data_IF_169578645440
#
_entry.id   IF_169578645440
#
_cell.length_a   1.000
_cell.length_b   1.000
_cell.length_c   1.000
_cell.angle_alpha   90.00
_cell.angle_beta   90.00
_cell.angle_gamma   90.00
#
_symmetry.space_group_name_H-M   'P 1'
#
loop_
_entity.id
_entity.type
_entity.pdbx_description
1 polymer ?
#
# COMPACT_ATOMS: atom_id res chain seq x y z
N UNK A 1 12.23 -1.23 -12.00
CA UNK A 1 10.78 -0.90 -12.01
C UNK A 1 9.81 -0.83 -10.35
N UNK A 2 10.01 0.60 -10.07
CA UNK A 2 8.98 0.80 -9.05
C UNK A 2 7.66 0.76 -8.90
N UNK A 3 6.65 0.32 -8.09
CA UNK A 3 5.50 -0.55 -7.99
C UNK A 3 5.14 0.33 -6.79
N UNK A 4 5.30 -0.39 -5.62
CA UNK A 4 4.13 -0.31 -4.52
C UNK A 4 5.20 0.47 -3.45
N UNK A 5 4.51 1.66 -2.66
CA UNK A 5 5.37 2.29 -1.50
C UNK A 5 4.61 1.83 0.13
N UNK A 6 5.62 1.88 1.00
CA UNK A 6 5.04 1.60 2.32
C UNK A 6 6.03 2.91 3.23
N UNK A 7 5.26 3.08 3.76
CA UNK A 7 5.58 4.46 5.18
C UNK A 7 5.51 4.03 6.56
N UNK A 8 7.30 4.34 6.66
CA UNK A 8 7.67 3.77 8.03
C UNK A 8 7.46 5.17 9.12
N UNK A 9 6.76 5.50 10.08
CA UNK A 9 7.08 6.42 11.21
C UNK A 9 8.19 6.67 12.07
N UNK A 10 8.81 7.61 11.97
CA UNK A 10 9.71 7.38 13.29
C UNK A 10 9.35 8.66 14.41
N UNK A 11 8.73 7.74 15.71
CA UNK A 11 7.56 8.45 16.35
C UNK A 11 8.70 9.24 17.21
N UNK A 12 9.49 9.20 17.49
CA UNK A 12 10.39 10.32 17.98
C UNK A 12 11.09 11.55 17.16
N UNK A 13 11.58 11.10 15.79
CA UNK A 13 11.90 11.99 15.27
C UNK A 13 11.47 11.65 13.60
N UNK A 14 9.87 12.34 13.64
CA UNK A 14 9.06 12.45 12.49
C UNK A 14 10.63 12.75 10.99
N UNK A 15 10.94 13.83 11.11
CA UNK A 15 11.80 14.17 9.87
C UNK A 15 12.73 13.19 9.61
N UNK A 16 13.11 11.62 10.12
CA UNK A 16 13.95 10.42 10.38
C UNK A 16 12.64 9.23 9.63
N UNK A 17 11.78 9.85 9.47
CA UNK A 17 10.77 8.68 8.83
C UNK A 17 11.35 8.15 7.51
N UNK A 18 10.91 6.74 7.07
CA UNK A 18 11.42 5.92 6.15
C UNK A 18 10.69 5.63 5.05
N UNK A 19 10.83 5.79 3.93
CA UNK A 19 9.62 5.31 2.57
C UNK A 19 10.14 4.04 2.40
N UNK A 20 9.93 2.90 2.07
CA UNK A 20 9.87 1.64 1.88
C UNK A 20 9.10 1.30 0.11
N UNK A 21 9.99 1.27 -0.80
CA UNK A 21 9.68 1.16 -2.08
C UNK A 21 10.24 -0.31 -2.82
N UNK A 22 9.33 -0.61 -3.56
CA UNK A 22 9.18 -2.19 -3.96
C UNK A 22 10.32 -1.52 -5.69
N UNK A 23 10.80 -2.39 -5.86
CA UNK A 23 11.47 -2.66 -7.55
C UNK A 23 10.88 -3.82 -8.11
N UNK A 24 9.47 -4.25 -8.48
CA UNK A 24 8.85 -5.44 -8.68
C UNK A 24 10.10 -6.06 -9.67
N UNK A 25 11.24 -6.08 -9.65
CA UNK A 25 12.15 -7.08 -10.71
C UNK A 25 13.58 -7.19 -9.58
N UNK A 26 13.59 -6.66 -8.21
CA UNK A 26 15.01 -6.87 -7.66
C UNK A 26 15.23 -6.66 -6.53
N UNK A 27 14.11 -6.02 -5.94
CA UNK A 27 14.07 -6.42 -4.15
C UNK A 27 13.04 -4.76 -3.83
N UNK A 28 13.71 -4.45 -2.66
CA UNK A 28 13.14 -3.31 -1.55
C UNK A 28 14.17 -2.20 -1.55
N UNK A 29 13.77 -1.20 -2.20
CA UNK A 29 14.77 0.55 -1.09
C UNK A 29 14.52 1.09 -0.26
N UNK A 30 14.74 1.41 0.35
CA UNK A 30 14.64 2.39 1.08
C UNK A 30 15.08 3.99 0.93
N UNK A 31 14.23 4.83 1.58
CA UNK A 31 14.59 6.30 1.06
C UNK A 31 14.34 7.40 2.13
N UNK A 32 15.05 8.39 2.35
CA UNK A 32 14.94 9.93 3.75
C UNK A 32 13.50 9.98 3.07
N UNK A 33 13.38 11.18 3.75
CA UNK A 33 12.10 12.13 3.17
C UNK A 33 12.85 13.00 2.06
N UNK A 34 14.26 13.13 1.49
CA UNK A 34 14.41 13.81 0.81
C UNK A 34 14.53 13.25 -0.31
N UNK A 35 13.95 11.94 -0.70
CA UNK A 35 13.95 10.90 -1.69
C UNK A 35 15.15 10.20 -1.95
N UNK A 36 16.52 10.28 -0.99
CA UNK A 36 18.07 9.85 -0.71
C UNK A 36 17.73 8.60 -0.63
N UNK A 37 18.26 7.49 -1.61
CA UNK A 37 18.46 6.08 -1.06
C UNK A 37 19.33 5.75 0.57
N UNK A 38 18.75 5.14 1.21
CA UNK A 38 19.71 4.65 2.60
C UNK A 38 20.05 3.59 2.24
N UNK A 39 19.11 2.11 1.54
CA UNK A 39 19.63 1.14 1.83
C UNK A 39 18.69 0.75 0.46
N UNK A 40 19.23 -0.49 0.04
CA UNK A 40 18.73 -1.70 -0.41
C UNK A 40 18.64 -3.43 -0.34
N UNK A 41 17.62 -4.21 -0.28
CA UNK A 41 17.39 -5.37 -0.10
C UNK A 41 17.61 -6.27 -1.04
N UNK A 42 18.15 -7.11 -1.76
CA UNK A 42 18.26 -8.15 -3.02
C UNK A 42 17.51 -9.03 -2.91
N UNK A 43 15.98 -8.71 -2.47
CA UNK A 43 15.06 -10.01 -2.25
C UNK A 43 14.76 -10.44 -3.21
N UNK A 44 14.99 -10.40 -4.75
CA UNK A 44 14.27 -10.47 -5.81
C UNK A 44 13.23 -10.30 -6.27
N UNK A 45 11.97 -10.57 -6.71
CA UNK A 45 10.67 -9.48 -7.55
C UNK A 45 9.75 -9.92 -6.21
N UNK A 46 9.77 -8.36 -5.66
CA UNK A 46 8.60 -8.51 -4.97
C UNK A 46 8.11 -7.38 -5.24
N UNK A 47 6.20 -7.69 -5.27
CA UNK A 47 5.47 -6.63 -5.78
C UNK A 47 4.62 -5.64 -4.42
N UNK A 48 4.24 -6.24 -4.25
CA UNK A 48 3.36 -5.52 -2.96
C UNK A 48 3.95 -5.48 -1.42
N UNK A 49 3.87 -4.49 -0.52
CA UNK A 49 4.69 -4.71 0.39
C UNK A 49 3.60 -3.76 1.45
N UNK A 50 3.01 -4.08 2.64
CA UNK A 50 2.64 -3.35 3.44
C UNK A 50 3.33 -3.31 4.97
N UNK A 51 3.15 -2.47 5.84
CA UNK A 51 3.68 -2.69 7.12
C UNK A 51 2.80 -2.66 8.26
N UNK A 52 2.75 -2.84 9.75
CA UNK A 52 2.58 -2.52 10.97
C UNK A 52 3.45 -2.90 12.36
N UNK A 53 3.13 -1.55 12.79
CA UNK A 53 3.79 -0.91 13.92
C UNK A 53 3.78 -1.85 15.01
N UNK A 54 4.47 -1.77 16.07
CA UNK A 54 4.40 -2.06 17.35
C UNK A 54 4.02 -3.74 17.62
N UNK A 55 4.79 -4.53 17.00
CA UNK A 55 5.33 -6.11 17.34
C UNK A 55 6.72 -6.18 18.65
N UNK A 56 5.90 -7.41 19.85
CA UNK A 56 6.81 -8.12 20.04
C UNK A 56 7.70 -8.64 19.54
N UNK A 57 8.80 -8.89 19.30
CA UNK A 57 9.16 -10.10 18.04
C UNK A 57 10.63 -10.33 19.06
N UNK A 58 10.57 -11.06 19.37
CA UNK A 58 12.27 -11.61 20.05
C UNK A 58 12.65 -10.54 21.13
N UNK A 59 11.69 -10.20 21.95
CA UNK A 59 11.78 -9.55 23.46
C UNK A 59 12.34 -8.28 22.44
N UNK A 60 11.99 -7.37 21.26
CA UNK A 60 12.37 -6.30 20.65
C UNK A 60 10.95 -5.53 20.00
N UNK A 61 10.40 -4.60 19.86
CA UNK A 61 9.31 -3.78 19.50
C UNK A 61 10.15 -3.42 18.22
N UNK A 62 9.38 -3.67 17.43
CA UNK A 62 9.89 -3.48 15.78
C UNK A 62 8.19 -3.40 15.04
N UNK A 63 8.67 -2.74 13.93
CA UNK A 63 7.55 -2.74 12.61
C UNK A 63 7.96 -4.09 12.26
N UNK A 64 6.65 -4.33 11.39
CA UNK A 64 6.36 -5.73 10.53
C UNK A 64 6.11 -5.33 9.54
N UNK A 65 6.94 -5.59 8.48
CA UNK A 65 6.76 -5.17 6.73
C UNK A 65 6.55 -6.29 6.07
N UNK A 66 5.16 -6.93 5.13
CA UNK A 66 5.42 -8.16 4.74
C UNK A 66 5.56 -7.75 3.27
N UNK A 67 6.00 -8.46 2.52
CA UNK A 67 5.75 -8.50 1.15
C UNK A 67 5.86 -9.36 0.41
N UNK A 68 4.95 -10.00 -1.16
CA UNK A 68 4.69 -10.95 -1.90
C UNK A 68 5.98 -10.64 -2.94
N UNK A 69 6.76 -11.84 -2.73
CA UNK A 69 7.60 -12.50 -3.65
C UNK A 69 7.47 -13.81 -4.54
N UNK A 70 7.40 -12.89 -5.91
CA UNK A 70 7.12 -13.58 -7.46
C UNK A 70 7.56 -14.58 -7.50
N UNK A 71 9.02 -14.56 -7.07
CA UNK A 71 9.93 -15.57 -7.20
C UNK A 71 9.97 -16.94 -6.87
N UNK A 72 9.26 -16.50 -5.86
CA UNK A 72 9.15 -18.00 -4.94
C UNK A 72 7.33 -18.58 -4.32
N UNK A 73 6.35 -17.97 -4.70
CA UNK A 73 5.25 -17.25 -4.41
C UNK A 73 5.23 -17.73 -2.80
N UNK A 74 5.74 -16.75 -2.03
CA UNK A 74 5.44 -16.76 -0.22
C UNK A 74 5.47 -14.96 -0.16
N UNK A 75 5.49 -15.18 0.81
CA UNK A 75 6.05 -13.74 1.61
C UNK A 75 7.12 -13.63 2.03
N UNK A 76 7.68 -12.61 2.23
CA UNK A 76 9.02 -12.24 2.78
C UNK A 76 8.70 -11.82 3.62
N UNK A 77 9.70 -11.32 4.44
CA UNK A 77 9.51 -9.95 5.67
C UNK A 77 10.66 -8.91 5.97
N UNK A 78 10.81 -8.04 6.12
CA UNK A 78 11.94 -7.01 6.86
C UNK A 78 11.18 -6.87 8.52
N UNK A 79 11.94 -6.04 9.26
CA UNK A 79 11.94 -5.67 10.50
C UNK A 79 12.39 -4.45 10.88
N UNK A 80 11.61 -3.54 10.83
CA UNK A 80 12.32 -1.71 11.19
C UNK A 80 12.23 -1.90 12.82
N UNK A 81 13.41 -1.62 12.80
CA UNK A 81 13.69 -1.19 14.89
C UNK A 81 13.34 0.31 15.15
N UNK A 82 12.44 0.34 16.63
CA UNK A 82 12.10 1.79 16.63
C UNK A 82 13.97 2.96 16.35
N UNK A 83 14.22 2.88 16.02
CA UNK A 83 15.35 3.63 15.29
C UNK A 83 15.62 3.90 14.05
N UNK A 84 15.11 2.94 13.13
CA UNK A 84 14.74 3.47 12.11
C UNK A 84 15.91 1.84 10.99
N UNK A 85 16.38 1.27 12.19
CA UNK A 85 17.25 0.59 11.47
C UNK A 85 16.11 -0.67 10.90
N UNK A 86 16.23 -1.08 9.38
CA UNK A 86 15.55 -1.96 8.40
C UNK A 86 16.92 -3.03 8.20
N UNK A 87 16.07 -3.90 8.70
CA UNK A 87 16.74 -5.48 8.28
C UNK A 87 15.78 -6.84 7.83
N UNK A 88 16.09 -7.36 6.94
CA UNK A 88 15.85 -8.95 6.47
C UNK A 88 15.61 -9.48 7.40
N UNK A 89 14.50 -10.08 7.92
CA UNK A 89 14.05 -11.17 8.83
C UNK A 89 14.25 -12.39 8.18
N UNK A 90 15.47 -12.76 8.15
CA UNK A 90 15.81 -14.27 7.14
C UNK A 90 15.50 -15.08 8.06
N UNK A 91 15.11 -16.44 7.25
CA UNK A 91 14.89 -17.87 7.16
C UNK A 91 13.00 -17.45 7.92
N UNK A 92 12.53 -16.51 8.01
CA UNK A 92 11.29 -16.27 8.26
C UNK A 92 10.04 -15.78 7.32
N UNK A 93 10.21 -16.50 5.94
CA UNK A 93 9.40 -16.40 5.09
C UNK A 93 7.85 -17.45 4.93
N UNK A 94 6.65 -16.92 4.63
CA UNK A 94 5.84 -17.64 4.66
C UNK A 94 5.48 -18.52 3.47
N UNK A 95 5.58 -19.47 3.12
CA UNK A 95 5.36 -20.26 1.68
C UNK A 95 3.64 -20.64 1.52
N UNK A 96 3.08 -20.12 0.38
CA UNK A 96 1.52 -19.78 -0.12
C UNK A 96 1.59 -20.96 -0.67
N UNK A 97 0.58 -21.39 -0.73
CA UNK A 97 -0.20 -22.45 -1.74
C UNK A 97 -0.62 -21.91 -3.12
N UNK A 98 -0.26 -20.28 -3.03
CA UNK A 98 -0.54 -19.27 -4.33
C UNK A 98 -0.35 -19.72 -6.05
N UNK A 99 -0.06 -19.92 -6.96
CA UNK A 99 0.51 -20.08 -7.94
C UNK A 99 1.49 -18.64 -8.17
N UNK A 100 0.54 -17.93 -8.39
CA UNK A 100 0.90 -16.29 -8.91
C UNK A 100 0.78 -15.29 -7.25
N UNK A 101 1.15 -15.15 -6.84
CA UNK A 101 0.84 -14.33 -5.78
C UNK A 101 1.74 -12.73 -6.58
N UNK A 102 0.60 -12.37 -5.83
CA UNK A 102 0.57 -10.66 -6.99
C UNK A 102 0.31 -9.49 -5.97
N UNK A 103 -0.81 -8.78 -5.46
CA UNK A 103 -0.95 -7.76 -3.96
C UNK A 103 -1.00 -8.23 -2.90
N UNK A 104 -0.79 -7.26 -2.08
CA UNK A 104 -0.90 -7.87 -0.54
C UNK A 104 -1.00 -6.43 0.32
N UNK A 105 -1.55 -6.48 1.10
CA UNK A 105 -2.07 -5.81 2.59
C UNK A 105 -2.21 -6.14 3.97
N UNK A 106 -2.01 -5.67 4.75
CA UNK A 106 -2.01 -6.25 5.92
C UNK A 106 -3.11 -5.76 6.99
N UNK A 107 -3.53 -6.51 8.01
CA UNK A 107 -4.60 -6.37 9.00
C UNK A 107 -4.06 -6.68 10.57
N UNK A 108 -3.79 -5.23 11.37
CA UNK A 108 -3.89 -5.65 12.58
C UNK A 108 -5.36 -5.26 13.54
N UNK A 109 -5.51 -6.50 13.92
CA UNK A 109 -6.46 -6.46 14.84
C UNK A 109 -6.29 -6.43 16.13
N UNK A 110 -6.59 -5.29 16.60
CA UNK A 110 -5.90 -5.24 18.28
C UNK A 110 -6.41 -5.48 19.50
N UNK A 111 -8.04 -5.52 18.72
CA UNK A 111 -9.14 -5.78 19.57
C UNK A 111 -8.82 -7.29 20.42
N UNK A 112 -8.28 -8.30 19.19
CA UNK A 112 -8.19 -9.67 19.78
C UNK A 112 -6.89 -10.09 19.84
N UNK A 113 -5.46 -9.31 19.49
CA UNK A 113 -4.09 -9.48 19.29
C UNK A 113 -3.91 -10.23 17.98
N UNK A 114 -4.64 -10.28 16.92
CA UNK A 114 -4.30 -10.99 16.00
C UNK A 114 -3.62 -10.01 14.84
N UNK A 115 -2.77 -10.92 13.68
CA UNK A 115 -2.51 -9.91 12.21
C UNK A 115 -3.03 -11.24 11.37
N UNK A 116 -3.37 -10.28 10.06
CA UNK A 116 -4.12 -11.21 8.86
C UNK A 116 -2.90 -10.35 8.05
N UNK A 117 -2.67 -11.20 6.50
CA UNK A 117 -2.00 -10.78 5.60
C UNK A 117 -3.12 -11.08 4.35
N UNK A 118 -3.79 -10.11 3.60
CA UNK A 118 -4.21 -10.63 2.63
C UNK A 118 -3.76 -10.69 1.28
N UNK A 119 -3.50 -11.44 0.71
CA UNK A 119 -2.92 -11.40 -0.48
C UNK A 119 -3.18 -11.87 -1.76
N UNK A 120 -3.21 -11.55 -2.81
CA UNK A 120 -4.26 -11.57 -4.38
C UNK A 120 -3.16 -12.37 -4.97
N UNK A 121 -3.79 -13.24 -6.13
CA UNK A 121 -3.40 -13.89 -6.89
C UNK A 121 -3.72 -14.29 -8.23
N UNK A 122 -3.09 -13.48 -9.30
CA UNK A 122 -3.37 -13.05 -10.66
C UNK A 122 -3.55 -14.04 -11.61
N UNK A 123 -3.96 -15.62 -10.87
CA UNK A 123 -4.12 -16.70 -12.00
C UNK A 123 -6.12 -16.99 -10.98
N UNK A 124 -5.68 -16.91 -9.93
CA UNK A 124 -7.32 -17.42 -9.26
C UNK A 124 -8.58 -16.47 -8.74
N UNK A 125 -8.51 -15.00 -9.46
CA UNK A 125 -9.11 -14.57 -9.32
C UNK A 125 -9.75 -14.49 -7.69
N UNK A 126 -9.19 -14.35 -6.74
CA UNK A 126 -9.47 -14.19 -5.48
C UNK A 126 -8.33 -13.66 -4.68
N UNK A 127 -8.84 -13.08 -3.12
CA UNK A 127 -7.84 -12.47 -2.10
C UNK A 127 -8.24 -13.39 -1.13
N UNK A 128 -6.89 -13.93 -0.54
CA UNK A 128 -6.82 -14.87 0.18
C UNK A 128 -6.10 -14.37 1.65
N UNK A 129 -6.76 -14.56 2.61
CA UNK A 129 -6.35 -14.02 4.24
C UNK A 129 -5.98 -14.78 5.19
N UNK A 130 -4.38 -14.69 5.27
CA UNK A 130 -3.92 -15.69 6.32
C UNK A 130 -3.96 -14.91 7.86
N UNK A 131 -4.05 -15.76 8.33
CA UNK A 131 -3.91 -15.39 10.02
C UNK A 131 -2.57 -15.88 10.37
N UNK A 132 -1.58 -15.16 10.66
CA UNK A 132 -0.21 -14.93 11.51
C UNK A 132 -0.40 -15.97 12.93
N UNK A 133 0.06 -17.20 12.59
CA UNK A 133 0.21 -18.02 13.99
C UNK A 133 1.23 -18.14 14.93
N UNK A 134 2.30 -17.86 14.35
CA UNK A 134 3.61 -17.59 14.82
C UNK A 134 4.13 -16.14 14.26
N UNK A 135 5.44 -15.31 15.16
CA UNK A 135 6.35 -14.94 14.46
C UNK A 135 7.97 -14.99 14.54
N UNK A 136 8.23 -16.28 15.22
CA UNK A 136 9.36 -16.54 14.97
C UNK A 136 9.65 -17.96 15.26
N UNK A 137 9.48 -18.93 14.75
CA UNK A 137 9.49 -18.66 13.36
C UNK A 137 8.21 -18.15 12.75
N UNK A 138 8.18 -17.16 11.96
CA UNK A 138 6.92 -17.21 11.13
C UNK A 138 6.13 -18.27 10.59
N UNK A 139 4.65 -18.03 11.12
CA UNK A 139 3.62 -19.02 10.71
C UNK A 139 2.23 -18.43 10.44
N UNK A 140 1.55 -18.76 9.16
CA UNK A 140 0.32 -18.32 9.31
C UNK A 140 -0.59 -19.47 8.56
N UNK A 141 -2.12 -19.63 8.42
CA UNK A 141 -2.94 -20.18 8.16
C UNK A 141 -3.49 -19.58 7.39
N UNK A 142 -4.01 -20.05 5.99
CA UNK A 142 -5.29 -19.35 5.41
C UNK A 142 -7.13 -19.52 6.45
N UNK A 143 -7.53 -18.66 6.49
CA UNK A 143 -8.60 -18.43 7.30
C UNK A 143 -9.94 -17.93 6.45
N UNK A 144 -9.43 -17.77 5.41
CA UNK A 144 -10.89 -16.97 4.42
C UNK A 144 -10.62 -16.82 2.99
N UNK A 145 -10.98 -16.91 2.14
CA UNK A 145 -10.99 -17.02 0.50
C UNK A 145 -12.08 -16.06 0.11
N UNK A 146 -11.88 -14.83 -0.71
CA UNK A 146 -12.61 -13.66 -1.37
C UNK A 146 -12.94 -14.12 -2.56
N UNK A 147 -13.87 -14.16 -3.37
CA UNK A 147 -13.39 -14.38 -4.80
C UNK A 147 -13.51 -12.60 -5.07
N UNK A 148 -13.03 -12.61 -6.39
CA UNK A 148 -13.15 -11.20 -7.42
C UNK A 148 -13.90 -11.61 -8.69
N UNK A 149 -14.36 -10.80 -9.27
CA UNK A 149 -14.63 -10.86 -11.07
C UNK A 149 -13.27 -10.69 -11.64
N UNK A 150 -12.57 -10.19 -11.33
CA UNK A 150 -10.83 -9.49 -12.49
C UNK A 150 -9.72 -9.99 -11.46
N UNK A 151 -9.10 -9.61 -12.06
CA UNK A 151 -7.45 -9.34 -10.98
C UNK A 151 -7.64 -8.32 -10.29
N UNK A 152 -6.70 -8.38 -9.01
CA UNK A 152 -7.13 -7.68 -8.16
C UNK A 152 -5.44 -7.74 -7.42
N UNK A 153 -4.95 -5.76 -7.55
CA UNK A 153 -3.51 -5.90 -6.85
C UNK A 153 -3.81 -5.07 -5.43
N UNK A 154 -4.19 -3.84 -5.66
CA UNK A 154 -4.56 -2.44 -4.48
C UNK A 154 -5.38 -3.43 -3.47
N UNK A 155 -4.64 -3.24 -2.60
CA UNK A 155 -5.48 -3.20 -1.23
C UNK A 155 -4.78 -2.12 -0.15
N UNK A 156 -5.77 -2.25 0.99
CA UNK A 156 -5.64 -1.51 1.80
C UNK A 156 -6.62 -1.92 3.00
N UNK A 157 -6.23 -1.40 4.47
CA UNK A 157 -7.17 -1.70 5.42
C UNK A 157 -7.60 -1.07 6.58
N UNK A 158 -8.50 -0.91 6.68
CA UNK A 158 -8.41 0.31 7.83
C UNK A 158 -8.69 -0.96 9.19
N UNK A 159 -7.82 -0.61 10.03
CA UNK A 159 -7.69 -1.60 11.52
C UNK A 159 -8.54 -1.38 11.82
N UNK A 160 -9.00 -0.04 12.71
CA UNK A 160 -9.87 0.45 13.56
C UNK A 160 -11.55 0.50 13.40
N UNK A 161 -11.63 0.54 11.97
CA UNK A 161 -13.18 0.13 10.90
C UNK A 161 -13.12 -1.08 11.13
N UNK A 162 -11.68 -1.96 11.02
CA UNK A 162 -11.96 -3.30 10.25
C UNK A 162 -12.59 -3.73 8.97
N UNK A 163 -12.59 -2.76 7.99
CA UNK A 163 -12.42 -2.89 6.96
C UNK A 163 -11.28 -3.47 5.57
N UNK A 164 -11.28 -3.95 5.06
CA UNK A 164 -10.83 -4.31 3.52
C UNK A 164 -11.21 -3.22 2.46
N UNK A 165 -10.51 -2.59 1.89
CA UNK A 165 -10.55 -1.91 0.73
C UNK A 165 -9.73 -2.87 -0.61
N UNK A 166 -10.01 -2.93 -1.43
CA UNK A 166 -9.63 -3.49 -2.89
C UNK A 166 -9.93 -2.91 -3.71
N UNK A 167 -9.04 -3.19 -5.12
CA UNK A 167 -8.88 -2.33 -6.05
C UNK A 167 -9.61 -3.73 -7.42
N UNK A 168 -10.11 -3.79 -8.20
CA UNK A 168 -10.06 -4.74 -9.42
C UNK A 168 -9.52 -4.07 -10.57
N UNK A 169 -8.95 -4.69 -11.37
CA UNK A 169 -8.29 -4.16 -13.02
C UNK A 169 -9.32 -4.80 -14.10
N UNK A 170 -9.29 -4.35 -15.78
CA UNK A 170 -9.79 -4.86 -16.79
C UNK A 170 -11.11 -4.59 -16.46
N UNK A 171 -11.46 -4.77 -17.69
CA UNK A 171 -13.62 -4.80 -17.75
C UNK A 171 -14.30 -4.44 -16.42
N UNK A 172 -13.53 -5.35 -15.53
CA UNK A 172 -14.17 -4.86 -13.71
C UNK A 172 -13.50 -4.42 -13.28
N UNK A 173 -13.16 -3.20 -13.33
CA UNK A 173 -11.95 -2.45 -12.87
C UNK A 173 -13.32 -1.59 -11.46
N UNK A 174 -12.54 -1.57 -10.65
CA UNK A 174 -13.61 -1.00 -9.73
C UNK A 174 -12.74 -0.90 -8.22
N UNK A 175 -13.20 -0.19 -6.98
CA UNK A 175 -13.37 -0.32 -5.72
C UNK A 175 -14.11 -0.90 -4.92
N UNK A 176 -13.83 -1.91 -4.13
CA UNK A 176 -15.11 -2.60 -3.11
C UNK A 176 -14.07 -2.50 -2.24
N UNK A 177 -14.68 -2.72 -1.07
CA UNK A 177 -15.01 -2.94 0.45
C UNK A 177 -15.66 -4.58 0.63
N UNK A 178 -14.95 -4.90 1.82
CA UNK A 178 -15.52 -5.50 3.01
C UNK A 178 -14.83 -5.94 4.33
N UNK A 179 -15.83 -6.61 4.77
CA UNK A 179 -14.95 -7.09 6.36
C UNK A 179 -13.50 -7.33 6.56
N UNK A 180 -12.60 -7.14 6.95
CA UNK A 180 -11.15 -7.49 7.35
C UNK A 180 -11.20 -8.96 8.15
N UNK A 181 -12.15 -8.81 8.68
CA UNK A 181 -12.88 -10.39 9.66
C UNK A 181 -12.87 -11.71 9.21
N UNK A 182 -12.09 -12.54 9.45
CA UNK A 182 -12.24 -13.66 8.94
C UNK A 182 -13.47 -14.45 9.11
N UNK A 183 -14.24 -14.36 9.90
CA UNK A 183 -15.93 -14.41 9.15
C UNK A 183 -16.52 -14.24 8.16
N UNK A 184 -16.42 -13.38 7.62
CA UNK A 184 -16.48 -12.58 6.38
C UNK A 184 -17.68 -11.71 6.53
N UNK A 185 -18.21 -11.50 4.98
CA UNK A 185 -19.41 -10.29 5.38
C UNK A 185 -19.42 -9.98 3.56
N UNK A 186 -21.07 -9.45 3.12
CA UNK A 186 -20.83 -8.87 1.60
C UNK A 186 -19.79 -8.35 1.02
N UNK A 187 -19.23 -8.45 -0.17
CA UNK A 187 -18.54 -7.16 -0.81
C UNK A 187 -19.55 -5.84 -1.14
N UNK A 188 -19.19 -4.98 -1.17
CA UNK A 188 -19.62 -3.59 -1.53
C UNK A 188 -19.17 -2.98 -2.39
N UNK A 189 -19.77 -2.58 -2.86
CA UNK A 189 -18.93 -1.55 -4.57
C UNK A 189 -19.22 -0.35 -3.99
N UNK A 190 -17.70 0.51 -3.95
CA UNK A 190 -18.10 2.03 -3.78
C UNK A 190 -17.47 2.61 -4.81
N UNK A 191 -17.33 2.18 -6.05
CA UNK A 191 -16.88 2.51 -7.65
C UNK A 191 -16.64 1.85 -8.61
N UNK A 192 -16.84 2.34 -9.78
CA UNK A 192 -16.82 1.72 -10.87
C UNK A 192 -15.99 2.16 -11.96
N UNK A 193 -15.38 1.57 -13.04
CA UNK A 193 -15.10 2.29 -14.07
C UNK A 193 -16.18 3.27 -14.89
N UNK A 194 -15.60 4.54 -15.14
CA UNK A 194 -16.63 4.82 -16.68
C UNK A 194 -17.39 3.99 -17.60
N UNK A 195 -18.73 4.21 -17.80
CA UNK A 195 -19.58 5.12 -17.41
C UNK A 195 -20.19 5.07 -16.54
N UNK A 196 -20.45 4.05 -15.78
CA UNK A 196 -20.86 3.60 -14.41
C UNK A 196 -20.40 4.36 -13.05
N UNK A 197 -19.38 4.91 -12.84
CA UNK A 197 -19.11 5.34 -12.01
C UNK A 197 -17.37 6.49 -12.43
N UNK A 198 -16.47 6.19 -11.53
CA UNK A 198 -15.42 8.20 -11.87
C UNK A 198 -14.34 7.36 -12.15
N UNK A 199 -13.61 6.01 -12.10
CA UNK A 199 -12.92 5.52 -12.66
C UNK A 199 -12.23 5.39 -13.75
N UNK A 200 -11.57 5.87 -14.56
CA UNK A 200 -10.70 5.98 -16.17
C UNK A 200 -9.56 4.45 -16.39
N UNK A 201 -9.37 3.89 -16.88
CA UNK A 201 -8.66 2.27 -16.85
C UNK A 201 -9.04 1.56 -15.46
N UNK A 202 -7.86 1.29 -14.93
CA UNK A 202 -7.51 0.45 -13.98
C UNK A 202 -7.43 1.33 -12.30
N UNK A 203 -8.29 0.42 -11.63
CA UNK A 203 -8.25 0.88 -10.25
C UNK A 203 -7.23 -0.11 -9.77
N UNK A 204 -5.83 0.72 -9.54
CA UNK A 204 -4.00 0.08 -8.85
C UNK A 204 -4.55 0.50 -7.52
N UNK A 205 -3.29 0.57 -6.73
CA UNK A 205 -2.80 0.81 -5.63
C UNK A 205 -4.14 2.33 -4.79
N UNK A 206 -4.02 1.65 -3.76
CA UNK A 206 -4.98 2.41 -2.52
C UNK A 206 -4.68 3.31 -1.31
N UNK A 207 -4.85 4.02 -0.72
CA UNK A 207 -4.22 4.48 0.51
C UNK A 207 -5.13 4.74 1.19
N UNK A 208 -4.78 4.85 2.45
CA UNK A 208 -6.27 5.65 4.13
C UNK A 208 -5.54 6.65 4.31
N UNK A 209 -5.99 7.58 4.69
CA UNK A 209 -5.55 8.82 4.73
C UNK A 209 -6.16 9.24 6.38
N UNK A 210 -6.11 9.44 7.50
CA UNK A 210 -6.16 8.99 8.95
C UNK A 210 -6.09 10.62 9.13
N UNK A 211 -7.44 11.50 9.47
CA UNK A 211 -7.40 12.72 9.79
C UNK A 211 -8.10 12.63 11.10
N UNK A 212 -8.16 13.34 11.70
CA UNK A 212 -8.43 13.78 13.26
C UNK A 212 -9.69 13.08 13.17
N UNK A 213 -10.70 13.31 12.61
CA UNK A 213 -12.31 13.53 12.51
C UNK A 213 -12.83 12.44 11.49
N UNK A 214 -12.03 12.03 10.44
CA UNK A 214 -12.94 11.57 9.41
C UNK A 214 -11.26 10.64 8.70
N UNK A 215 -11.72 9.37 8.07
CA UNK A 215 -10.24 8.42 7.49
C UNK A 215 -10.97 9.12 5.94
N UNK A 216 -9.90 8.96 4.84
CA UNK A 216 -10.28 8.97 3.68
C UNK A 216 -9.93 8.11 2.90
N UNK A 217 -10.32 7.73 1.80
CA UNK A 217 -9.75 6.76 0.73
C UNK A 217 -9.20 7.14 -0.38
N UNK A 218 -8.23 6.93 -0.80
CA UNK A 218 -7.66 7.00 -2.29
C UNK A 218 -6.92 5.91 -2.70
N UNK A 219 -7.80 6.32 -4.00
CA UNK A 219 -7.05 5.70 -5.45
C UNK A 219 -6.60 5.74 -6.72
N UNK A 220 -5.60 5.22 -6.69
CA UNK A 220 -5.22 5.70 -8.34
C UNK A 220 -5.78 5.32 -9.43
N UNK A 221 -6.18 5.96 -9.73
CA UNK A 221 -7.10 5.57 -11.72
C UNK A 221 -5.74 5.68 -12.97
N UNK A 222 -5.50 4.52 -12.97
CA UNK A 222 -4.22 4.58 -13.72
C UNK A 222 -3.98 5.52 -14.95
N UNK A 223 -4.82 4.72 -16.19
CA UNK A 223 -5.21 5.55 -17.29
C UNK A 223 -5.13 6.92 -17.21
N UNK A 224 -5.85 7.41 -16.34
CA UNK A 224 -6.08 8.97 -16.17
C UNK A 224 -5.17 9.71 -16.14
N UNK A 225 -4.12 9.13 -14.99
CA UNK A 225 -2.78 9.76 -13.92
C UNK A 225 -3.55 10.83 -13.20
N UNK A 226 -5.05 10.22 -12.82
CA UNK A 226 -5.25 10.66 -11.66
C UNK A 226 -5.60 9.77 -10.04
N UNK A 227 -6.26 10.29 -9.00
CA UNK A 227 -5.95 9.93 -7.52
C UNK A 227 -7.37 10.15 -7.17
N UNK A 228 -8.34 9.86 -6.91
CA UNK A 228 -9.86 9.91 -6.68
C UNK A 228 -9.62 9.54 -5.37
N UNK A 229 -10.68 10.52 -4.24
CA UNK A 229 -10.58 10.58 -2.89
C UNK A 229 -12.07 10.42 -2.39
N UNK A 230 -12.33 9.35 -1.52
CA UNK A 230 -13.40 9.17 -1.01
C UNK A 230 -13.80 9.36 0.62
N UNK A 231 -15.26 9.78 0.85
CA UNK A 231 -14.93 9.04 2.30
C UNK A 231 -15.00 7.95 2.73
N UNK A 232 -14.74 7.03 3.94
CA UNK A 232 -14.66 5.88 4.43
C UNK A 232 -16.03 5.51 5.71
N UNK A 233 -16.12 4.62 5.75
CA UNK A 233 -16.87 3.83 6.74
C UNK A 233 -18.04 3.48 5.63
N UNK A 234 -19.45 3.80 6.71
CA UNK A 234 -20.78 3.37 5.33
C UNK A 234 -20.97 3.73 4.17
N UNK A 235 -20.99 5.05 4.34
CA UNK A 235 -21.01 5.94 3.12
C UNK A 235 -19.60 6.55 2.54
N UNK A 236 -19.29 5.38 1.70
CA UNK A 236 -18.16 5.91 0.54
C UNK A 236 -18.70 6.61 -0.54
N UNK A 237 -18.71 7.95 0.21
CA UNK A 237 -18.96 9.16 -0.77
C UNK A 237 -17.48 9.88 -1.82
N UNK A 238 -18.17 9.73 -3.11
CA UNK A 238 -16.81 10.40 -3.70
C UNK A 238 -16.40 11.78 -3.74
N UNK A 239 -15.67 12.11 -3.07
CA UNK A 239 -15.08 14.07 -2.68
C UNK A 239 -14.54 14.75 -3.98
N UNK A 240 -14.17 14.08 -5.37
CA UNK A 240 -13.25 14.42 -6.32
C UNK A 240 -11.58 13.99 -6.13
N UNK A 241 -11.34 14.64 -6.77
CA UNK A 241 -9.99 13.81 -7.52
C UNK A 241 -8.77 15.13 -7.71
N UNK A 242 -7.32 14.60 -7.78
CA UNK A 242 -6.16 15.34 -7.84
C UNK A 242 -5.42 15.04 -8.72
N UNK A 243 -3.78 15.26 -9.65
CA UNK A 243 -3.04 14.85 -10.32
C UNK A 243 -1.84 15.75 -9.61
N UNK A 244 -0.76 14.71 -9.73
CA UNK A 244 1.04 15.37 -8.96
C UNK A 244 1.18 15.64 -10.76
N UNK A 245 0.93 17.29 -11.44
CA UNK A 245 1.34 17.52 -12.81
C UNK A 245 2.90 17.51 -12.47
N UNK A 246 3.62 18.36 -13.44
CA UNK A 246 5.09 18.46 -13.69
C UNK A 246 5.78 19.87 -13.33
N UNK A 247 6.61 20.31 -12.54
CA UNK A 247 7.02 21.34 -12.06
C UNK A 247 8.36 21.57 -12.03
N UNK A 248 9.33 21.35 -11.67
CA UNK A 248 10.37 21.47 -11.21
C UNK A 248 11.11 19.74 -11.72
N UNK A 249 10.30 19.21 -11.05
CA UNK A 249 10.15 17.68 -11.35
C UNK A 249 9.43 17.14 -12.33
N UNK A 250 9.16 15.85 -12.97
CA UNK A 250 8.62 15.51 -13.88
C UNK A 250 7.39 15.36 -12.76
N UNK A 251 5.98 14.91 -12.89
CA UNK A 251 4.81 14.39 -12.73
C UNK A 251 4.65 12.93 -12.30
N UNK A 252 3.68 12.66 -12.11
CA UNK A 252 2.67 10.55 -11.76
C UNK A 252 2.27 10.58 -13.61
N UNK A 253 2.11 9.48 -13.52
CA UNK A 253 1.75 8.46 -14.94
C UNK A 253 1.66 7.34 -14.73
N UNK A 254 0.25 6.22 -14.88
CA UNK A 254 0.19 5.17 -14.96
C UNK A 254 0.70 4.59 -13.33
N UNK A 255 0.79 5.20 -12.52
CA UNK A 255 0.74 4.64 -11.21
C UNK A 255 0.07 3.77 -10.79
N UNK A 256 0.70 2.32 -10.32
CA UNK A 256 0.80 1.38 -9.61
C UNK A 256 0.49 1.37 -8.14
N UNK A 257 1.31 1.41 -7.41
CA UNK A 257 1.30 1.39 -6.08
C UNK A 257 0.96 3.05 -5.49
N UNK A 258 0.40 3.34 -4.11
CA UNK A 258 0.33 4.85 -3.66
C UNK A 258 0.40 4.67 -2.67
N UNK A 259 0.77 5.63 -1.62
CA UNK A 259 0.79 5.01 0.26
C UNK A 259 0.69 7.12 -0.05
N UNK A 260 -0.18 6.78 1.68
CA UNK A 260 -0.21 8.38 2.20
C UNK A 260 0.15 8.21 3.70
N UNK A 261 0.41 9.05 4.43
CA UNK A 261 0.64 9.40 6.16
C UNK A 261 -0.07 11.16 6.51
N UNK A 262 -0.88 10.93 6.88
CA UNK A 262 -1.30 12.15 8.08
C UNK A 262 -0.61 12.35 9.19
N UNK A 263 -0.02 13.38 9.11
CA UNK A 263 0.89 13.98 10.43
C UNK A 263 1.80 14.77 10.18
N UNK A 264 2.34 15.63 10.81
CA UNK A 264 3.42 16.42 10.58
C UNK A 264 4.95 16.04 10.56
N UNK A 265 5.71 16.00 9.59
CA UNK A 265 7.19 15.00 9.46
C UNK A 265 8.20 16.44 9.47
N UNK A 266 8.09 17.16 8.53
CA UNK A 266 8.79 18.54 8.39
C UNK A 266 8.43 19.61 7.91
N UNK A 267 8.95 20.45 7.41
CA UNK A 267 8.28 21.98 6.93
C UNK A 267 7.94 21.57 5.10
N UNK A 268 8.78 20.51 4.53
CA UNK A 268 8.19 20.13 3.65
C UNK A 268 6.66 19.82 3.38
N UNK A 269 6.57 18.91 4.49
CA UNK A 269 5.41 17.41 4.81
C UNK A 269 4.83 18.43 6.02
N UNK A 270 4.45 19.36 5.70
CA UNK A 270 3.59 19.92 7.12
C UNK A 270 2.55 19.18 7.43
N UNK A 271 1.52 18.41 7.01
CA UNK A 271 0.21 17.61 7.62
C UNK A 271 0.60 16.44 7.09
N UNK A 272 1.89 15.88 6.44
CA UNK A 272 2.00 14.30 5.76
C UNK A 272 2.56 14.89 4.40
N UNK A 273 2.86 13.21 4.32
CA UNK A 273 2.89 13.22 2.87
C UNK A 273 2.33 11.97 2.07
N UNK A 274 2.18 12.23 0.49
CA UNK A 274 1.65 11.29 -0.30
C UNK A 274 2.76 10.90 -1.15
N UNK A 275 2.86 9.57 -1.46
CA UNK A 275 3.64 8.65 -2.11
C UNK A 275 3.04 7.92 -3.62
N UNK A 276 3.33 8.38 -4.51
CA UNK A 276 2.94 7.64 -5.71
C UNK A 276 4.04 7.43 -6.47
N UNK A 277 4.19 6.21 -6.86
CA UNK A 277 4.63 5.28 -8.10
C UNK A 277 4.67 5.86 -9.29
N UNK A 278 5.66 6.29 -10.46
CA UNK A 278 5.39 6.84 -11.50
C UNK A 278 6.25 6.36 -12.58
N UNK A 279 5.59 5.95 -13.50
CA UNK A 279 6.34 4.65 -14.62
C UNK A 279 6.84 5.16 -15.66
N UNK A 280 6.60 6.32 -16.08
CA UNK A 280 7.37 6.85 -17.00
C UNK A 280 7.85 8.32 -16.81
N UNK A 281 9.03 7.92 -16.00
CA UNK A 281 10.02 8.88 -15.24
C UNK A 281 10.67 9.70 -16.51
N UNK A 282 10.83 11.00 -16.05
CA UNK A 282 11.15 11.63 -17.61
C UNK A 282 12.46 12.64 -16.51
N UNK A 283 13.31 12.62 -17.02
CA UNK A 283 14.20 13.64 -16.97
C UNK A 283 14.45 15.01 -16.93
N UNK A 284 14.84 16.44 -16.22
CA UNK A 284 14.91 17.66 -16.78
C UNK A 284 15.07 17.94 -18.50
N UNK A 285 15.25 16.91 -18.95
CA UNK A 285 16.06 17.23 -20.96
C UNK A 285 14.80 16.30 -21.54
N UNK A 286 13.47 15.38 -20.82
CA UNK A 286 12.42 15.11 -21.09
C UNK A 286 12.61 13.29 -21.67
N UNK A 287 13.55 13.07 -21.32
CA UNK A 287 14.52 11.97 -21.68
C UNK A 287 14.05 10.62 -20.69
N UNK A 288 13.03 9.45 -20.90
CA UNK A 288 12.69 8.46 -19.93
C UNK A 288 14.22 8.09 -19.16
N UNK A 289 13.98 8.12 -17.85
CA UNK A 289 15.00 7.60 -16.86
C UNK A 289 13.98 6.28 -15.80
N UNK A 290 14.76 5.46 -15.24
CA UNK A 290 13.95 4.86 -14.76
C UNK A 290 12.74 5.09 -13.45
N UNK A 291 11.61 4.12 -13.26
CA UNK A 291 10.76 4.65 -12.80
C UNK A 291 10.92 4.95 -11.28
N UNK A 292 10.30 5.19 -10.85
CA UNK A 292 10.51 6.12 -9.20
C UNK A 292 8.98 6.34 -8.44
N UNK A 293 9.67 6.72 -7.21
CA UNK A 293 8.54 7.50 -6.15
C UNK A 293 8.52 8.91 -5.89
N UNK A 294 7.31 9.48 -6.57
CA UNK A 294 7.17 10.66 -6.23
C UNK A 294 6.47 11.00 -4.78
N UNK A 295 7.22 12.23 -3.93
CA UNK A 295 6.64 12.20 -2.52
C UNK A 295 6.20 13.77 -2.65
N UNK A 296 5.27 13.83 -2.35
CA UNK A 296 4.45 15.11 -2.41
C UNK A 296 3.47 15.38 -1.11
N UNK A 297 3.57 16.70 -1.08
CA UNK A 297 2.88 17.36 0.21
C UNK A 297 1.29 16.67 0.70
N UNK A 298 0.72 15.85 1.49
CA UNK A 298 -0.37 15.16 1.40
C UNK A 298 -1.28 16.45 1.48
N UNK A 299 -0.76 17.66 2.63
CA UNK A 299 -1.33 19.42 2.44
C UNK A 299 -2.09 19.75 1.36
N UNK A 300 -1.55 19.69 0.14
CA UNK A 300 -1.88 20.19 -1.32
C UNK A 300 -2.82 19.38 -2.20
N UNK A 301 -2.50 17.77 -1.95
CA UNK A 301 -3.41 16.93 -2.40
C UNK A 301 -4.45 17.11 -1.41
N UNK A 302 -5.22 17.23 -0.27
CA UNK A 302 -6.18 17.32 0.12
C UNK A 302 -7.10 18.35 0.87
N UNK A 303 -6.42 19.43 0.55
CA UNK A 303 -6.89 20.69 1.46
C UNK A 303 -8.29 20.51 0.53
N UNK A 304 -8.38 20.88 -0.82
CA UNK A 304 -9.73 21.10 -1.46
C UNK A 304 -10.95 19.93 -0.90
N UNK A 305 -10.41 19.22 -0.20
CA UNK A 305 -11.65 18.09 0.31
C UNK A 305 -12.01 17.80 1.77
N UNK A 306 -11.20 18.57 2.39
CA UNK A 306 -11.02 18.17 4.25
C UNK A 306 -11.87 20.18 4.39
N UNK A 307 -12.74 20.11 5.24
CA UNK A 307 -12.90 21.31 5.95
C UNK A 307 -12.45 21.34 7.45
#
# INVERSE_FOLDING_TARGET
>A
AADDPAFWLNKTNPEKSIVLGTDKKSGIYTYDLSGKTLNYFPMGRINNIDLRNDYLIQNRTVSLLAGTNRDFNRIDFLLIGSNGNVAEYLDNSFQTELTSVYGLCMFKDTDNSKTFIFVTDEESLAIYQYEITSYAPISAKLVRTIPTQSVSEGCVVDDDLKILYFSQEDEKSGIFKTTAMPEGGNIETIDLIKPSGNITGDSEGLALVKLPDQTLLISSSQDSNEYLIYTTGTENQYLGKFTIATSTIDGTSETDGIEAFYGSLNPQFPLGIFIAQDDVNLDQYGDPINQNFKFSSLKDAIDPFIK
#
